data_IF_486634410062
#
_entry.id   IF_486634410062
#
_cell.length_a   1.000
_cell.length_b   1.000
_cell.length_c   1.000
_cell.angle_alpha   90.00
_cell.angle_beta   90.00
_cell.angle_gamma   90.00
#
_symmetry.space_group_name_H-M   'P 1'
#
loop_
_entity.id
_entity.type
_entity.pdbx_description
1 polymer ?
#
# COMPACT_ATOMS: atom_id res chain seq x y z
N UNK A 1 -19.79 -36.19 -51.71
CA UNK A 1 -21.04 -35.94 -50.29
C UNK A 1 -20.13 -35.80 -48.93
N UNK A 2 -20.47 -34.90 -48.27
CA UNK A 2 -21.50 -33.49 -48.41
C UNK A 2 -20.46 -32.20 -47.22
N UNK A 3 -20.44 -31.31 -47.76
CA UNK A 3 -20.25 -30.04 -46.93
C UNK A 3 -21.37 -30.31 -46.19
N UNK A 4 -20.61 -29.48 -44.76
CA UNK A 4 -21.73 -29.09 -43.54
C UNK A 4 -21.02 -27.76 -42.65
N UNK A 5 -21.78 -26.43 -43.18
CA UNK A 5 -21.48 -25.29 -42.54
C UNK A 5 -22.72 -24.78 -41.62
N UNK A 6 -22.15 -24.73 -40.43
CA UNK A 6 -22.89 -24.65 -39.59
C UNK A 6 -22.47 -23.08 -39.08
N UNK A 7 -23.05 -21.89 -39.46
CA UNK A 7 -22.76 -20.36 -39.50
C UNK A 7 -23.75 -19.91 -38.46
N UNK A 8 -23.42 -19.60 -37.03
CA UNK A 8 -24.03 -19.07 -36.04
C UNK A 8 -23.49 -17.61 -36.07
N UNK A 9 -24.62 -16.66 -36.38
CA UNK A 9 -24.72 -15.66 -35.78
C UNK A 9 -24.96 -15.06 -34.69
N UNK A 10 -24.57 -14.23 -33.87
CA UNK A 10 -25.21 -14.28 -32.34
C UNK A 10 -24.99 -12.36 -32.34
N UNK A 11 -26.29 -12.01 -32.51
CA UNK A 11 -26.37 -10.27 -32.32
C UNK A 11 -26.85 -10.20 -31.19
N UNK A 12 -26.77 -9.34 -30.07
CA UNK A 12 -27.41 -8.69 -28.67
C UNK A 12 -26.06 -8.25 -28.55
N UNK A 13 -25.56 -6.59 -27.80
CA UNK A 13 -27.05 -6.04 -27.36
C UNK A 13 -26.22 -5.41 -25.99
N UNK A 14 -25.34 -4.78 -25.98
CA UNK A 14 -24.86 -3.76 -25.21
C UNK A 14 -25.83 -2.61 -24.98
N UNK A 15 -26.50 -2.30 -23.79
CA UNK A 15 -27.03 -0.87 -23.44
C UNK A 15 -26.62 -0.78 -21.82
N UNK A 16 -26.64 0.01 -21.16
CA UNK A 16 -26.76 1.25 -19.91
C UNK A 16 -25.26 1.44 -19.76
N UNK A 17 -24.66 2.41 -18.95
CA UNK A 17 -25.24 3.84 -18.95
C UNK A 17 -24.51 4.61 -18.39
N UNK A 18 -24.60 6.19 -18.80
CA UNK A 18 -23.83 6.89 -18.18
C UNK A 18 -24.10 7.35 -16.37
N UNK A 19 -23.21 7.23 -15.70
CA UNK A 19 -23.17 7.54 -14.47
C UNK A 19 -22.56 9.10 -13.97
N UNK A 20 -23.55 9.81 -13.86
CA UNK A 20 -23.30 11.21 -13.75
C UNK A 20 -23.03 11.18 -12.58
N UNK A 21 -22.18 11.89 -11.08
CA UNK A 21 -22.14 11.59 -9.99
C UNK A 21 -21.46 13.42 -9.81
N UNK A 22 -22.35 14.22 -9.85
CA UNK A 22 -22.28 15.54 -9.36
C UNK A 22 -22.56 15.09 -7.84
N UNK A 23 -21.54 15.51 -6.90
CA UNK A 23 -21.87 15.94 -5.92
C UNK A 23 -20.59 16.63 -5.19
N UNK A 24 -21.70 17.80 -4.73
CA UNK A 24 -20.70 18.93 -4.67
C UNK A 24 -20.99 18.24 -2.72
N UNK A 25 -20.16 17.69 -1.99
CA UNK A 25 -19.98 16.98 -0.66
C UNK A 25 -18.63 17.96 -0.04
N UNK A 26 -18.93 18.62 1.08
CA UNK A 26 -17.61 18.86 1.80
C UNK A 26 -16.72 18.45 1.58
N UNK A 27 -15.42 18.44 1.89
CA UNK A 27 -13.97 17.33 2.13
C UNK A 27 -14.31 17.09 3.72
N UNK A 28 -15.30 15.86 3.82
CA UNK A 28 -15.34 14.87 4.80
C UNK A 28 -14.45 14.15 5.06
N UNK A 29 -13.16 14.83 5.74
CA UNK A 29 -12.12 14.22 6.67
C UNK A 29 -11.66 12.33 6.17
N UNK A 30 -11.68 12.54 4.74
CA UNK A 30 -11.60 11.20 4.37
C UNK A 30 -10.08 11.08 3.75
N UNK A 31 -9.05 11.74 4.13
CA UNK A 31 -7.79 11.44 3.66
C UNK A 31 -6.42 10.58 4.50
N UNK A 32 -7.26 9.80 5.43
CA UNK A 32 -6.60 8.72 6.13
C UNK A 32 -6.92 7.32 5.80
N UNK A 33 -7.73 7.36 4.65
CA UNK A 33 -8.40 5.72 4.13
C UNK A 33 -7.11 5.09 3.65
N UNK A 34 -6.08 5.67 2.66
CA UNK A 34 -4.93 5.50 2.37
C UNK A 34 -4.23 4.34 2.78
N UNK A 35 -4.37 4.14 4.18
CA UNK A 35 -3.08 3.15 4.66
C UNK A 35 -4.10 1.68 5.01
N UNK A 36 -5.54 1.45 4.71
CA UNK A 36 -6.08 0.47 4.71
C UNK A 36 -6.49 -0.35 3.55
N UNK A 37 -5.88 0.36 2.49
CA UNK A 37 -6.59 0.16 1.63
C UNK A 37 -5.29 -0.84 0.52
N UNK A 38 -4.06 -0.60 1.47
CA UNK A 38 -2.46 -1.16 0.74
C UNK A 38 -2.88 -2.93 0.20
N UNK A 39 -2.37 -2.68 -0.44
CA UNK A 39 -2.10 -4.47 -0.65
C UNK A 39 -1.49 -5.27 0.16
N UNK A 40 -1.76 -6.45 0.15
CA UNK A 40 -0.81 -7.23 1.07
C UNK A 40 0.06 -7.43 0.41
N UNK A 41 1.27 -7.59 0.97
CA UNK A 41 2.96 -8.35 0.84
C UNK A 41 3.90 -7.29 0.47
N UNK A 42 4.78 -7.53 0.29
CA UNK A 42 5.59 -6.99 -0.50
C UNK A 42 5.99 -6.32 -1.64
N UNK A 43 5.90 -5.05 -2.03
CA UNK A 43 5.86 -4.57 -3.59
C UNK A 43 6.80 -4.89 -4.61
N UNK A 44 6.90 -5.53 -5.50
CA UNK A 44 8.41 -5.40 -6.49
C UNK A 44 9.63 -4.68 -6.35
N UNK A 45 8.91 -3.27 -5.87
CA UNK A 45 10.00 -2.17 -6.56
C UNK A 45 10.56 -1.83 -4.71
N UNK A 46 9.72 -2.76 -3.35
CA UNK A 46 10.71 -2.64 -2.26
C UNK A 46 11.53 -4.15 -2.21
N UNK A 47 11.38 -4.83 -2.89
CA UNK A 47 12.29 -6.29 -3.07
C UNK A 47 13.58 -5.61 -3.83
N UNK A 48 13.10 -5.03 -5.44
CA UNK A 48 14.37 -4.30 -6.12
C UNK A 48 15.09 -3.62 -4.99
N UNK A 49 15.24 -2.76 -4.33
CA UNK A 49 15.63 -1.54 -3.83
C UNK A 49 16.37 -1.90 -2.35
N UNK A 50 15.66 -3.32 -2.25
CA UNK A 50 16.41 -3.88 -1.23
C UNK A 50 17.85 -5.22 -1.62
N UNK A 51 17.33 -5.36 -2.78
CA UNK A 51 18.37 -6.63 -3.89
C UNK A 51 19.53 -5.53 -4.01
N UNK A 52 19.21 -4.36 -4.20
CA UNK A 52 20.22 -3.25 -4.90
C UNK A 52 21.23 -2.83 -3.48
N UNK A 53 20.71 -3.84 -2.27
CA UNK A 53 21.42 -3.09 -1.37
C UNK A 53 21.38 -1.70 -0.79
N UNK A 54 20.04 -1.54 -1.41
CA UNK A 54 19.60 -0.13 -0.58
C UNK A 54 18.44 0.10 0.55
N UNK A 55 19.07 -0.17 1.62
CA UNK A 55 18.50 0.18 2.55
C UNK A 55 17.73 1.11 2.41
N UNK A 56 16.59 1.82 3.81
CA UNK A 56 16.30 2.92 3.37
C UNK A 56 14.78 3.02 4.58
N UNK A 57 13.82 3.84 4.73
CA UNK A 57 12.41 4.30 5.32
C UNK A 57 11.32 3.80 4.77
N UNK A 58 11.08 3.06 4.90
CA UNK A 58 9.26 2.09 4.71
C UNK A 58 8.06 2.35 5.67
N UNK A 59 7.06 1.76 5.37
CA UNK A 59 6.29 1.79 6.46
C UNK A 59 6.12 -0.03 6.56
N UNK A 60 5.60 -0.07 7.51
CA UNK A 60 5.14 -1.85 7.93
C UNK A 60 4.09 -1.59 8.46
N UNK A 61 2.92 -1.89 7.51
CA UNK A 61 1.54 -2.35 8.31
C UNK A 61 1.31 -3.82 9.03
N UNK A 62 0.96 -4.00 10.43
CA UNK A 62 0.88 -5.32 11.09
C UNK A 62 -0.46 -5.77 11.42
N UNK A 63 -0.53 -7.31 11.47
CA UNK A 63 -2.07 -7.20 11.64
C UNK A 63 -2.56 -7.29 12.71
N UNK A 64 -1.33 -7.42 14.03
CA UNK A 64 -1.44 -7.67 15.19
C UNK A 64 -0.06 -6.91 15.48
N UNK A 65 -0.52 -5.80 16.45
CA UNK A 65 1.07 -4.72 16.81
C UNK A 65 2.27 -6.13 17.90
N UNK A 66 3.31 -5.43 17.15
CA UNK A 66 3.98 -6.59 18.09
C UNK A 66 4.75 -5.93 19.43
N UNK A 67 4.25 -6.89 20.19
CA UNK A 67 4.76 -7.03 21.00
C UNK A 67 6.34 -6.39 21.65
N UNK A 68 6.82 -6.34 22.77
CA UNK A 68 8.14 -6.07 23.24
C UNK A 68 9.26 -6.74 22.65
N UNK A 69 8.92 -8.56 22.72
CA UNK A 69 9.69 -9.37 22.15
C UNK A 69 10.31 -9.29 20.94
N UNK A 70 8.99 -9.02 20.05
CA UNK A 70 8.57 -9.02 18.39
C UNK A 70 9.33 -8.00 17.97
N UNK A 71 8.98 -6.48 19.00
CA UNK A 71 10.14 -5.65 18.33
C UNK A 71 11.57 -5.79 18.99
N UNK A 72 12.01 -6.94 19.62
CA UNK A 72 13.45 -6.81 19.81
C UNK A 72 13.90 -7.76 19.04
N UNK A 73 13.50 -8.51 18.38
CA UNK A 73 13.41 -9.28 17.13
C UNK A 73 13.71 -9.13 16.07
N UNK A 74 12.64 -7.68 15.80
CA UNK A 74 12.84 -6.99 14.72
C UNK A 74 13.86 -6.07 14.94
N UNK A 75 15.02 -5.33 16.08
CA UNK A 75 15.71 -4.89 15.74
C UNK A 75 16.87 -4.96 16.02
N UNK A 76 16.68 -6.89 16.23
CA UNK A 76 17.94 -7.98 16.27
C UNK A 76 18.46 -8.23 14.46
N UNK A 77 17.46 -8.35 14.09
CA UNK A 77 17.42 -8.06 12.69
C UNK A 77 17.98 -6.93 11.48
N UNK A 78 18.12 -5.66 12.55
CA UNK A 78 18.41 -4.52 12.15
C UNK A 78 17.18 -3.60 11.10
N UNK A 79 15.88 -4.11 11.34
CA UNK A 79 14.74 -3.58 11.33
C UNK A 79 14.57 -2.27 12.67
N UNK A 80 14.35 -1.25 12.13
CA UNK A 80 14.32 -0.61 13.31
C UNK A 80 12.85 0.23 13.23
N UNK A 81 12.02 -0.19 13.97
CA UNK A 81 10.94 0.77 13.86
C UNK A 81 10.64 2.05 15.05
N UNK A 82 10.15 3.29 14.30
CA UNK A 82 10.14 4.45 14.58
C UNK A 82 8.95 4.98 14.65
N UNK A 83 8.28 5.65 14.65
CA UNK A 83 7.15 6.44 14.25
C UNK A 83 6.22 5.74 14.33
N UNK A 84 4.64 5.40 15.07
CA UNK A 84 3.60 4.77 15.46
C UNK A 84 2.71 5.94 14.49
N UNK A 85 2.04 5.18 12.96
CA UNK A 85 1.26 5.31 11.82
C UNK A 85 -0.28 4.60 12.45
N UNK A 86 -1.34 5.35 12.26
CA UNK A 86 -2.90 4.46 12.20
C UNK A 86 -2.53 3.45 11.16
N UNK A 87 -3.52 2.56 11.62
CA UNK A 87 -4.17 1.12 10.73
C UNK A 87 -3.05 0.08 11.42
N UNK A 88 -2.46 0.35 12.47
CA UNK A 88 -1.49 -0.58 13.22
C UNK A 88 0.25 -0.55 12.22
N UNK A 89 0.41 0.75 11.73
CA UNK A 89 1.81 0.81 10.56
C UNK A 89 2.75 1.41 11.73
N UNK A 90 4.00 1.15 11.32
CA UNK A 90 5.29 1.84 11.94
C UNK A 90 5.94 1.87 10.71
N UNK A 91 6.22 3.70 10.92
CA UNK A 91 7.57 3.70 10.05
C UNK A 91 8.68 3.10 10.37
N UNK A 92 9.40 2.32 9.53
CA UNK A 92 10.84 1.41 10.10
C UNK A 92 11.42 1.95 8.75
N UNK A 93 13.03 1.62 9.18
CA UNK A 93 14.50 1.41 8.83
C UNK A 93 14.35 0.10 8.62
N UNK A 94 14.56 -0.16 6.92
CA UNK A 94 14.87 -1.57 6.74
C UNK A 94 16.45 -1.62 6.13
N UNK A 95 17.54 -2.11 6.50
CA UNK A 95 18.52 -2.70 5.94
C UNK A 95 18.45 -3.71 4.54
N UNK A 96 18.97 -3.84 3.81
CA UNK A 96 19.54 -4.48 2.33
C UNK A 96 19.00 -6.04 2.88
N UNK A 97 19.62 -6.41 3.96
CA UNK A 97 19.32 -7.73 4.28
C UNK A 97 17.68 -7.74 4.79
N UNK A 98 16.80 -7.10 5.04
CA UNK A 98 15.69 -7.34 5.75
C UNK A 98 14.50 -8.29 4.51
N UNK A 99 14.91 -8.13 3.64
CA UNK A 99 14.24 -8.85 2.56
C UNK A 99 13.25 -10.07 2.93
N UNK A 100 14.43 -11.18 3.49
CA UNK A 100 13.97 -12.63 4.00
C UNK A 100 13.02 -12.43 5.46
N UNK A 101 13.33 -11.75 6.31
CA UNK A 101 12.50 -11.06 7.72
C UNK A 101 11.35 -11.01 7.24
N UNK A 102 10.94 -9.70 6.31
CA UNK A 102 9.97 -9.35 6.02
C UNK A 102 8.52 -10.65 5.00
N UNK A 103 9.35 -10.92 4.13
CA UNK A 103 8.97 -12.22 3.56
C UNK A 103 8.62 -14.02 4.98
N UNK A 104 9.48 -13.91 5.83
CA UNK A 104 8.99 -14.86 6.90
C UNK A 104 8.04 -14.02 7.18
N UNK A 105 7.81 -12.47 8.18
CA UNK A 105 6.52 -11.98 8.60
C UNK A 105 5.16 -12.43 7.94
N UNK A 106 5.07 -12.01 6.66
CA UNK A 106 4.17 -12.18 5.88
C UNK A 106 3.70 -13.86 5.86
N UNK A 107 4.65 -14.46 5.67
CA UNK A 107 4.29 -15.92 5.65
C UNK A 107 3.48 -16.87 6.85
N UNK A 108 4.11 -15.64 8.01
CA UNK A 108 3.52 -15.98 9.11
C UNK A 108 1.97 -15.57 9.54
N UNK A 109 1.71 -14.08 8.90
CA UNK A 109 0.70 -13.52 8.82
C UNK A 109 0.69 -12.28 9.82
N UNK A 110 1.66 -12.08 10.52
CA UNK A 110 1.91 -11.35 11.50
C UNK A 110 2.32 -9.57 10.43
N UNK A 111 2.77 -9.49 9.12
CA UNK A 111 3.15 -8.56 8.42
C UNK A 111 1.92 -8.53 7.47
N UNK A 112 1.38 -6.96 7.43
CA UNK A 112 0.11 -7.08 6.38
C UNK A 112 0.97 -6.77 5.24
N UNK A 113 1.47 -5.86 5.04
CA UNK A 113 2.25 -5.14 4.12
C UNK A 113 4.01 -4.12 4.91
N UNK A 114 4.30 -4.33 3.62
CA UNK A 114 5.71 -3.42 3.95
C UNK A 114 6.02 -2.99 2.55
N UNK A 115 6.24 -1.91 2.14
CA UNK A 115 6.21 -0.64 1.22
C UNK A 115 6.87 0.44 1.35
N UNK A 116 6.91 1.23 0.51
CA UNK A 116 7.18 2.81 0.46
C UNK A 116 6.46 3.45 1.11
N UNK A 117 6.59 4.35 2.30
CA UNK A 117 5.71 5.66 2.47
C UNK A 117 4.86 6.32 1.61
N UNK A 118 3.58 5.92 1.26
CA UNK A 118 2.99 6.69 0.65
C UNK A 118 2.93 8.42 0.39
N UNK A 119 2.94 9.04 -0.45
CA UNK A 119 2.81 10.94 0.04
C UNK A 119 1.76 11.45 0.50
N UNK A 120 0.86 10.89 1.15
CA UNK A 120 -0.33 11.57 1.48
C UNK A 120 0.27 11.06 3.37
N UNK A 121 1.01 9.56 3.70
CA UNK A 121 1.71 9.89 5.06
C UNK A 121 3.03 11.21 5.38
N UNK A 122 3.50 11.46 4.19
CA UNK A 122 4.53 12.35 4.28
C UNK A 122 3.85 14.06 4.66
N UNK A 123 3.10 14.22 4.47
CA UNK A 123 2.39 15.30 4.39
C UNK A 123 1.25 15.46 5.41
N UNK A 124 0.86 15.76 6.32
CA UNK A 124 -0.38 16.24 6.95
C UNK A 124 -1.30 17.23 6.11
N UNK A 125 -2.15 17.08 5.90
CA UNK A 125 -3.36 17.09 4.62
C UNK A 125 -3.44 19.08 4.86
N UNK A 126 -3.35 19.13 5.99
CA UNK A 126 -3.79 20.81 6.56
C UNK A 126 -2.55 21.56 6.26
N UNK A 127 -1.34 21.21 5.97
CA UNK A 127 -0.14 21.87 5.45
C UNK A 127 0.04 21.40 4.05
N UNK A 128 -0.57 20.52 3.17
CA UNK A 128 -0.31 20.72 1.76
C UNK A 128 -1.40 21.47 1.45
N UNK A 129 -2.65 21.77 1.99
CA UNK A 129 -3.64 22.82 1.65
C UNK A 129 -3.18 24.50 1.69
N UNK A 130 -2.56 24.62 2.22
CA UNK A 130 -1.43 26.05 2.91
C UNK A 130 -0.68 26.10 1.78
N UNK A 131 -0.18 25.29 0.89
CA UNK A 131 0.92 25.47 -0.52
C UNK A 131 0.04 25.80 -1.72
N UNK A 132 -1.14 26.05 -1.96
CA UNK A 132 -1.87 25.94 -3.42
C UNK A 132 -2.45 27.85 -3.26
N UNK A 133 -1.99 28.49 -2.36
CA UNK A 133 -2.88 29.28 -2.11
C UNK A 133 -1.70 31.19 -1.52
N UNK A 134 -1.03 30.92 -3.02
CA UNK A 134 0.10 31.73 -3.16
C UNK A 134 0.40 32.26 -4.85
N UNK A 135 -0.50 32.54 -5.57
CA UNK A 135 -0.48 33.05 -6.90
C UNK A 135 0.05 34.49 -6.94
N UNK A 136 1.55 34.10 -7.35
CA UNK A 136 2.53 35.06 -7.45
C UNK A 136 1.64 36.55 -8.46
#
# INVERSE_FOLDING_TARGET
>A
MSRWIIMLVFVLGAACSPSTTDTTGLPDGSEISSLKDLPQGIPASLRQELEQGAGGYFILQFNTLPDEAARLELEQAGIILGDFVPANAYQAFLPADALSTLEELIATGDLRYAGPIPPEAKLQPELAAKIEVDPL
#
